data_IF_578779903193
#
_entry.id   IF_578779903193
#
_cell.length_a   1.000
_cell.length_b   1.000
_cell.length_c   1.000
_cell.angle_alpha   90.00
_cell.angle_beta   90.00
_cell.angle_gamma   90.00
#
_symmetry.space_group_name_H-M   'P 1'
#
loop_
_entity.id
_entity.type
_entity.pdbx_description
1 polymer ?
#
# COMPACT_ATOMS: atom_id res chain seq x y z
N UNK A 1 0.84 0.14 -17.10
CA UNK A 1 1.05 1.35 -15.79
C UNK A 1 0.31 1.71 -15.11
N UNK A 2 0.81 0.72 -13.76
CA UNK A 2 0.55 0.14 -12.61
C UNK A 2 1.81 -0.52 -11.89
N UNK A 3 2.20 0.92 -11.22
CA UNK A 3 3.52 0.45 -10.56
C UNK A 3 3.32 0.74 -9.15
N UNK A 4 2.58 0.95 -8.51
CA UNK A 4 2.07 1.61 -7.23
C UNK A 4 1.72 0.43 -6.32
N UNK A 5 1.01 -0.27 -6.55
CA UNK A 5 0.77 -1.70 -6.12
C UNK A 5 1.88 -2.72 -5.60
N UNK A 6 3.21 -2.34 -6.52
CA UNK A 6 4.62 -3.13 -5.86
C UNK A 6 5.03 -2.98 -4.94
N UNK A 7 5.14 -3.80 -3.45
CA UNK A 7 5.86 -3.61 -2.07
C UNK A 7 7.27 -3.51 -2.78
N UNK A 8 8.25 -2.29 -1.97
CA UNK A 8 9.62 -3.14 -2.23
C UNK A 8 10.19 -4.24 -1.74
N UNK A 9 9.64 -4.53 -0.91
CA UNK A 9 10.59 -6.44 0.06
C UNK A 9 9.00 -6.74 0.29
N UNK A 10 8.97 -8.48 0.52
CA UNK A 10 8.29 -9.17 1.36
C UNK A 10 8.47 -8.18 2.98
N UNK A 11 6.99 -8.08 3.53
CA UNK A 11 7.18 -8.25 5.13
C UNK A 11 8.36 -8.88 5.46
N UNK A 12 8.99 -8.19 6.83
CA UNK A 12 9.61 -9.41 7.48
C UNK A 12 9.05 -10.30 8.18
N UNK A 13 7.58 -9.86 8.30
CA UNK A 13 6.93 -10.68 9.41
C UNK A 13 6.48 -11.84 8.90
N UNK A 14 6.63 -11.77 8.00
CA UNK A 14 5.46 -13.11 6.54
C UNK A 14 7.19 -13.98 6.51
N UNK A 15 8.30 -13.93 7.17
CA UNK A 15 9.15 -15.04 6.25
C UNK A 15 9.45 -15.85 7.55
N UNK A 16 9.38 -15.39 8.89
CA UNK A 16 9.07 -16.51 9.82
C UNK A 16 8.19 -17.97 9.46
N UNK A 17 8.70 -18.98 9.73
CA UNK A 17 7.71 -20.03 9.30
C UNK A 17 7.02 -20.33 10.71
N UNK A 18 7.94 -20.23 11.60
CA UNK A 18 7.46 -20.62 13.37
C UNK A 18 6.57 -19.49 13.54
N UNK A 19 6.33 -18.20 13.04
CA UNK A 19 5.43 -16.92 13.60
C UNK A 19 3.98 -17.33 12.94
N UNK A 20 3.07 -16.83 13.89
CA UNK A 20 1.70 -16.89 13.45
C UNK A 20 1.22 -15.92 12.14
N UNK A 21 2.23 -14.84 11.91
CA UNK A 21 2.05 -14.50 10.26
C UNK A 21 2.73 -15.00 8.99
N UNK A 22 3.06 -16.55 9.07
CA UNK A 22 3.62 -17.00 8.49
C UNK A 22 2.66 -17.50 7.61
N UNK A 23 2.35 -16.99 5.88
CA UNK A 23 1.57 -17.42 5.07
C UNK A 23 1.71 -18.51 4.10
N UNK A 24 1.12 -19.77 4.98
CA UNK A 24 1.98 -21.19 4.35
C UNK A 24 1.04 -21.54 3.57
N UNK A 25 1.71 -21.73 2.51
CA UNK A 25 0.82 -22.06 1.21
C UNK A 25 0.46 -21.13 0.27
N UNK A 26 0.72 -20.05 0.29
CA UNK A 26 0.32 -18.91 -0.33
C UNK A 26 1.36 -17.67 -0.84
N UNK A 27 1.31 -17.10 -1.85
CA UNK A 27 2.39 -16.29 -1.93
C UNK A 27 1.65 -14.70 -2.12
N UNK A 28 0.69 -14.25 -1.20
CA UNK A 28 -0.13 -13.19 -1.47
C UNK A 28 -1.00 -13.04 0.20
N UNK A 29 -1.27 -11.52 0.26
CA UNK A 29 -2.25 -11.68 1.63
C UNK A 29 -3.74 -11.75 1.01
N UNK A 30 -3.87 -11.96 -0.38
CA UNK A 30 -5.33 -12.53 -0.06
C UNK A 30 -5.36 -13.78 -0.09
N UNK A 31 -6.85 -13.70 0.76
CA UNK A 31 -7.56 -14.84 1.09
C UNK A 31 -6.32 -15.21 2.18
N UNK A 32 -5.60 -14.45 3.15
CA UNK A 32 -5.15 -15.09 4.37
C UNK A 32 -5.67 -15.59 5.08
N UNK A 33 -5.06 -16.12 5.69
CA UNK A 33 -5.54 -17.55 7.20
C UNK A 33 -5.63 -16.88 8.23
N UNK A 34 -5.47 -15.33 8.26
CA UNK A 34 -5.33 -14.44 9.62
C UNK A 34 -5.21 -13.21 9.02
N UNK A 35 -5.82 -12.47 9.90
CA UNK A 35 -5.45 -11.08 9.65
C UNK A 35 -4.08 -10.52 10.38
N UNK A 36 -3.34 -11.16 10.38
CA UNK A 36 -1.74 -10.84 10.60
C UNK A 36 -0.81 -10.55 9.72
N UNK A 37 -1.43 -11.55 8.49
CA UNK A 37 -0.62 -11.27 7.57
C UNK A 37 -1.16 -10.65 6.53
N UNK A 38 -2.39 -9.97 6.51
CA UNK A 38 -2.81 -8.98 6.19
C UNK A 38 -1.90 -7.44 6.67
N UNK A 39 -2.15 -7.20 7.91
CA UNK A 39 -1.19 -6.26 8.56
C UNK A 39 -0.33 -6.10 8.20
N UNK A 40 0.88 -7.37 8.42
CA UNK A 40 2.19 -7.22 7.82
C UNK A 40 2.40 -6.59 6.33
N UNK A 41 1.44 -6.72 5.31
CA UNK A 41 1.42 -6.18 4.16
C UNK A 41 0.61 -5.09 3.82
N UNK A 42 0.10 -4.90 4.83
CA UNK A 42 -0.54 -3.46 4.77
C UNK A 42 0.66 -2.15 5.42
N UNK A 43 1.28 -2.14 6.26
CA UNK A 43 1.98 -2.13 7.21
C UNK A 43 3.30 -2.09 6.11
N UNK A 44 4.26 -2.85 5.43
CA UNK A 44 4.65 -2.59 4.95
C UNK A 44 4.43 -1.75 3.34
N UNK A 45 3.05 -1.90 2.96
CA UNK A 45 2.85 -1.01 2.25
C UNK A 45 2.38 0.66 2.30
N UNK A 46 2.57 0.70 3.38
CA UNK A 46 2.31 2.09 4.01
C UNK A 46 3.78 2.66 4.57
N UNK A 47 4.82 1.79 4.32
CA UNK A 47 5.92 2.41 4.33
C UNK A 47 6.95 2.79 3.11
N UNK A 48 5.92 2.13 2.03
CA UNK A 48 6.28 2.05 0.91
C UNK A 48 6.03 3.57 0.25
N UNK A 49 4.57 3.36 0.39
CA UNK A 49 3.81 5.04 0.39
C UNK A 49 4.54 5.95 0.70
N UNK A 50 5.06 5.92 1.93
CA UNK A 50 5.50 7.34 2.97
C UNK A 50 6.61 7.25 2.29
N UNK A 51 7.89 6.47 1.77
CA UNK A 51 8.88 6.93 1.17
C UNK A 51 8.63 7.49 -0.14
N UNK A 52 7.78 7.60 -1.00
CA UNK A 52 7.23 7.60 -1.96
C UNK A 52 6.79 8.35 -1.98
N UNK A 53 6.12 9.15 -1.35
CA UNK A 53 5.51 10.59 -1.12
C UNK A 53 6.48 11.44 -0.86
N UNK A 54 7.49 10.87 0.37
CA UNK A 54 8.41 11.76 0.77
C UNK A 54 9.10 12.57 -0.29
N UNK A 55 9.52 11.16 -1.34
CA UNK A 55 10.37 11.43 -2.37
C UNK A 55 9.68 12.72 -3.62
N UNK A 56 8.63 12.80 -3.87
CA UNK A 56 8.07 13.04 -4.41
C UNK A 56 7.71 14.73 -3.94
N UNK A 57 7.86 15.05 -2.84
CA UNK A 57 7.43 16.15 -1.93
C UNK A 57 8.65 17.20 -2.48
N UNK A 58 9.86 16.52 -2.47
CA UNK A 58 11.24 16.95 -2.65
C UNK A 58 11.33 17.22 -4.45
N UNK A 59 10.71 16.74 -4.91
CA UNK A 59 10.58 16.92 -6.30
C UNK A 59 9.55 17.85 -6.98
N UNK A 60 8.27 18.19 -6.57
CA UNK A 60 7.43 18.44 -7.30
C UNK A 60 7.62 20.36 -6.60
N UNK A 61 6.87 20.69 -8.05
CA UNK A 61 6.78 22.22 -8.08
C UNK A 61 5.61 22.74 -6.65
N UNK A 62 5.98 24.00 -5.94
CA UNK A 62 4.97 24.33 -5.55
C UNK A 62 3.30 24.49 -6.00
N UNK A 63 2.20 24.13 -5.72
CA UNK A 63 0.80 23.90 -6.33
C UNK A 63 0.95 22.68 -7.20
N UNK A 64 2.14 21.54 -7.49
CA UNK A 64 1.76 20.34 -8.48
C UNK A 64 1.23 19.40 -7.87
N UNK A 65 0.54 19.10 -8.91
CA UNK A 65 -0.69 17.48 -8.67
C UNK A 65 -0.14 16.70 -9.05
N UNK A 66 -0.52 15.37 -8.45
CA UNK A 66 0.02 14.14 -8.74
C UNK A 66 -1.63 13.24 -9.03
N UNK A 67 -1.64 12.75 -10.08
CA UNK A 67 -2.25 11.14 -10.12
C UNK A 67 -2.00 10.44 -10.08
N UNK A 68 -2.65 9.37 -9.12
CA UNK A 68 -2.04 7.68 -9.00
C UNK A 68 -3.40 6.82 -8.98
N UNK A 69 -3.19 6.00 -9.65
CA UNK A 69 -3.61 4.83 -10.12
C UNK A 69 -3.39 3.19 -8.86
N UNK A 70 -4.33 3.07 -8.71
CA UNK A 70 -4.02 1.58 -7.77
C UNK A 70 -5.55 0.99 -8.11
N UNK A 71 -4.73 -0.59 -7.56
CA UNK A 71 -5.60 -1.69 -7.37
C UNK A 71 -6.28 -1.39 -6.02
N UNK A 72 -7.83 -1.30 -5.93
CA UNK A 72 -8.52 -1.47 -4.41
C UNK A 72 -9.33 -2.35 -4.91
N UNK A 73 -9.56 -3.01 -3.10
CA UNK A 73 -10.40 -4.07 -2.65
C UNK A 73 -11.51 -3.04 -1.68
N UNK A 74 -12.97 -2.95 -1.81
CA UNK A 74 -13.02 -2.85 -0.23
C UNK A 74 -13.17 -3.52 0.52
N UNK A 75 -13.45 -2.70 1.47
CA UNK A 75 -13.75 -3.68 3.41
C UNK A 75 -15.04 -4.66 2.89
N UNK A 76 -14.99 -5.95 3.01
CA UNK A 76 -16.02 -6.68 3.25
C UNK A 76 -16.24 -7.36 1.36
N UNK A 77 -15.45 -6.84 0.65
CA UNK A 77 -15.30 -7.35 -0.94
C UNK A 77 -14.65 -8.47 -1.16
N UNK A 78 -15.30 -9.27 -2.39
CA UNK A 78 -14.17 -10.42 -2.47
C UNK A 78 -13.09 -9.84 -3.72
N UNK A 79 -12.15 -10.62 -3.21
CA UNK A 79 -11.09 -10.28 -4.40
C UNK A 79 -10.70 -9.93 -6.00
N UNK A 80 -12.30 -10.70 -6.16
CA UNK A 80 -12.20 -10.42 -7.84
C UNK A 80 -13.66 -9.98 -7.87
N UNK A 81 -13.21 -8.89 -7.05
CA UNK A 81 -14.36 -7.72 -6.84
C UNK A 81 -12.87 -6.17 -6.83
N UNK A 82 -11.71 -6.38 -6.92
CA UNK A 82 -11.21 -5.60 -7.38
C UNK A 82 -11.41 -4.87 -8.35
N UNK A 83 -11.12 -3.34 -8.00
CA UNK A 83 -10.94 -2.07 -8.86
C UNK A 83 -9.95 -1.18 -9.00
N UNK A 84 -9.64 -0.74 -10.38
CA UNK A 84 -8.86 0.55 -10.28
C UNK A 84 -9.44 1.65 -10.04
N UNK A 85 -8.78 2.36 -9.23
CA UNK A 85 -8.99 4.04 -8.28
C UNK A 85 -8.13 4.98 -8.82
N UNK A 86 -8.50 6.51 -9.44
CA UNK A 86 -8.30 7.27 -9.48
C UNK A 86 -8.15 8.18 -8.19
N UNK A 87 -6.83 8.36 -7.71
CA UNK A 87 -6.95 9.22 -7.11
C UNK A 87 -5.73 10.74 -7.13
N UNK A 88 -6.65 11.61 -6.90
CA UNK A 88 -5.95 13.46 -7.04
C UNK A 88 -5.09 13.37 -5.80
N UNK A 89 -4.13 14.31 -5.68
CA UNK A 89 -3.08 14.82 -4.49
C UNK A 89 -2.46 16.03 -5.10
N UNK A 90 -3.13 17.22 -4.55
CA UNK A 90 -2.45 18.49 -4.04
C UNK A 90 -1.29 18.29 -3.34
N UNK A 91 -0.05 18.78 -3.50
CA UNK A 91 0.97 19.10 -3.02
C UNK A 91 1.04 20.63 -2.53
N UNK A 92 -0.16 21.34 -1.92
CA UNK A 92 -0.35 22.34 -1.09
C UNK A 92 0.42 23.02 -0.02
N UNK A 93 0.47 22.54 0.61
CA UNK A 93 2.00 22.69 1.77
C UNK A 93 3.02 21.54 2.09
N UNK A 94 4.51 21.47 2.10
CA UNK A 94 4.90 20.76 2.97
C UNK A 94 4.54 20.20 4.65
N UNK A 95 4.79 18.97 4.34
CA UNK A 95 3.99 17.80 5.57
C UNK A 95 2.87 17.93 5.97
N UNK A 96 1.93 18.24 5.14
CA UNK A 96 0.52 18.34 5.38
C UNK A 96 -0.61 17.17 5.03
N UNK A 97 0.71 15.94 4.76
CA UNK A 97 0.16 14.32 4.44
C UNK A 97 -0.30 13.80 5.36
N UNK A 98 -1.80 13.60 5.70
CA UNK A 98 -2.47 12.33 6.78
C UNK A 98 -3.15 11.44 5.63
N UNK A 99 -2.55 10.14 6.83
CA UNK A 99 -3.27 9.22 6.24
C UNK A 99 -4.97 9.16 6.36
N UNK A 100 -5.36 8.74 5.20
CA UNK A 100 -7.15 8.54 5.04
C UNK A 100 -7.27 7.79 6.38
N UNK A 101 -7.77 8.49 7.65
CA UNK A 101 -8.56 7.63 8.85
C UNK A 101 -9.56 6.96 7.93
#
# INVERSE_FOLDING_TARGET
MHSINWISNIPDEILDTSSPTWNKGKIHCTNAPNDDVLEAYSSQFKKNMQSFFNAREEEMAPGGLMALVFYVIPNGSLPSQCFICLHYMNFSAPHSWKWPV
#
